data_IF_632745193537
#
_entry.id   IF_632745193537
#
_cell.length_a   1.000
_cell.length_b   1.000
_cell.length_c   1.000
_cell.angle_alpha   90.00
_cell.angle_beta   90.00
_cell.angle_gamma   90.00
#
_symmetry.space_group_name_H-M   'P 1'
#
loop_
_entity.id
_entity.type
_entity.pdbx_description
1 polymer ?
#
# COMPACT_ATOMS: atom_id res chain seq x y z
N UNK A 1 -15.27 -4.08 15.82
CA UNK A 1 -13.99 -3.40 15.00
C UNK A 1 -12.95 -3.79 14.43
N UNK A 2 -12.57 -4.75 13.47
CA UNK A 2 -11.04 -4.92 13.83
C UNK A 2 -10.07 -3.54 13.46
N UNK A 3 -9.28 -3.76 14.41
CA UNK A 3 -8.06 -2.74 14.13
C UNK A 3 -7.16 -3.31 13.19
N UNK A 4 -6.69 -2.05 11.89
CA UNK A 4 -5.85 -2.14 11.02
C UNK A 4 -4.72 -1.27 10.92
N UNK A 5 -3.92 -1.06 10.26
CA UNK A 5 -2.68 -0.52 9.46
C UNK A 5 -3.05 -0.81 8.34
N UNK A 6 -2.51 0.98 7.65
CA UNK A 6 -2.11 0.83 6.37
C UNK A 6 -0.58 1.51 6.00
N UNK A 7 -0.14 0.15 5.77
CA UNK A 7 1.23 0.98 4.32
C UNK A 7 0.93 1.20 3.79
N UNK A 8 2.34 2.23 3.36
CA UNK A 8 2.08 2.99 1.86
C UNK A 8 3.42 3.13 2.00
N UNK A 9 3.98 2.05 0.59
CA UNK A 9 5.25 2.63 -0.09
C UNK A 9 5.77 2.81 -1.41
N UNK A 10 5.82 4.43 -1.35
CA UNK A 10 5.84 4.98 -3.04
C UNK A 10 7.37 5.15 -3.09
N UNK A 11 7.12 4.89 -4.88
CA UNK A 11 8.42 4.24 -5.38
C UNK A 11 8.32 4.94 -6.62
N UNK A 12 9.50 5.49 -7.32
CA UNK A 12 9.29 5.61 -8.79
C UNK A 12 8.76 4.70 -9.83
N UNK A 13 8.83 3.63 -9.80
CA UNK A 13 8.27 2.38 -9.87
C UNK A 13 6.97 2.26 -9.64
N UNK A 14 6.58 1.55 -8.34
CA UNK A 14 5.36 1.31 -8.20
C UNK A 14 4.69 2.27 -6.91
N UNK A 15 3.58 1.91 -6.54
CA UNK A 15 3.02 2.41 -4.97
C UNK A 15 3.17 1.15 -4.79
N UNK A 16 2.63 0.73 -3.32
CA UNK A 16 2.08 -0.25 -2.41
C UNK A 16 1.68 0.14 -1.55
N UNK A 17 0.54 -0.85 -1.36
CA UNK A 17 -0.34 -0.18 -0.41
C UNK A 17 -0.68 -1.81 0.37
N UNK A 18 -0.88 -2.17 1.66
CA UNK A 18 -0.85 -3.59 2.36
C UNK A 18 -1.41 -2.49 3.78
N UNK A 19 -2.74 -3.23 3.80
CA UNK A 19 -3.48 -3.55 5.04
C UNK A 19 -2.64 -4.63 6.16
N UNK A 20 -2.53 -4.31 7.15
CA UNK A 20 -1.72 -5.31 8.42
C UNK A 20 -3.23 -5.49 9.28
N UNK A 21 -3.78 -6.42 9.98
CA UNK A 21 -4.37 -6.41 11.49
C UNK A 21 -3.59 -6.28 12.60
N UNK A 22 -4.13 -6.52 13.79
CA UNK A 22 -3.30 -6.28 15.27
C UNK A 22 -2.25 -7.40 15.47
N UNK A 23 -2.71 -8.41 14.78
CA UNK A 23 -1.48 -9.65 15.07
C UNK A 23 -0.51 -9.89 13.88
N UNK A 24 -0.35 -8.42 12.87
CA UNK A 24 0.67 -8.35 12.18
C UNK A 24 0.61 -9.68 10.71
N UNK A 25 -1.06 -10.02 10.71
CA UNK A 25 -1.39 -10.56 9.32
C UNK A 25 -1.63 -9.67 8.24
N UNK A 26 -1.58 -9.93 6.87
CA UNK A 26 -2.10 -9.38 5.65
C UNK A 26 -3.42 -10.07 5.45
N UNK A 27 -3.97 -8.47 6.01
CA UNK A 27 -5.44 -8.52 5.49
C UNK A 27 -5.63 -8.53 3.58
N UNK A 28 -4.78 -7.76 3.23
CA UNK A 28 -4.40 -7.29 1.67
C UNK A 28 -3.42 -6.19 1.44
N UNK A 29 -3.40 -6.58 -0.26
CA UNK A 29 -2.48 -5.34 -0.47
C UNK A 29 -2.62 -5.15 -1.49
N UNK A 30 -2.08 -4.04 -2.59
CA UNK A 30 -2.25 -3.81 -3.51
C UNK A 30 -1.01 -3.10 -4.37
N UNK A 31 -0.58 -3.35 -5.56
CA UNK A 31 0.60 -3.10 -6.09
C UNK A 31 0.11 -1.80 -7.79
N UNK A 32 0.49 -0.62 -7.55
CA UNK A 32 0.04 0.05 -9.16
C UNK A 32 1.57 0.66 -9.33
N UNK A 33 1.38 0.30 -10.72
CA UNK A 33 2.65 1.07 -11.20
C UNK A 33 2.88 2.76 -11.53
N UNK A 34 3.74 3.49 -11.05
CA UNK A 34 3.66 4.78 -11.16
C UNK A 34 4.56 5.03 -12.48
N UNK A 35 4.98 4.47 -13.33
CA UNK A 35 5.32 4.97 -14.46
C UNK A 35 6.54 6.39 -14.35
N UNK A 36 7.16 6.42 -13.17
CA UNK A 36 8.31 7.47 -12.93
C UNK A 36 7.79 8.60 -12.69
N UNK A 37 6.30 8.60 -12.11
CA UNK A 37 5.17 9.87 -11.76
C UNK A 37 4.04 9.41 -10.45
N UNK A 38 4.87 9.44 -9.37
CA UNK A 38 3.74 8.75 -7.97
C UNK A 38 3.17 9.82 -7.60
N UNK A 39 3.11 10.71 -7.87
CA UNK A 39 1.92 12.04 -7.75
C UNK A 39 0.88 12.05 -8.43
N UNK A 40 0.88 11.53 -9.80
CA UNK A 40 -0.02 11.52 -10.57
C UNK A 40 -1.14 9.88 -10.70
N UNK A 41 -0.71 9.44 -9.53
CA UNK A 41 -1.03 7.95 -9.80
C UNK A 41 -2.70 8.14 -8.72
N UNK A 42 -4.16 8.17 -9.32
CA UNK A 42 -5.21 8.11 -8.53
C UNK A 42 -6.13 6.83 -8.64
#
# INVERSE_FOLDING_TARGET
MMETYLGIDVGSVTTKLAVLDSNDELVTHIYLPTQGKPIDMV
#
